data_IF_908401063954
#
_entry.id   IF_908401063954
#
_cell.length_a   1.000
_cell.length_b   1.000
_cell.length_c   1.000
_cell.angle_alpha   90.00
_cell.angle_beta   90.00
_cell.angle_gamma   90.00
#
_symmetry.space_group_name_H-M   'P 1'
#
loop_
_entity.id
_entity.type
_entity.pdbx_description
1 polymer ?
#
# COMPACT_ATOMS: atom_id res chain seq x y z
N UNK A 1 6.59 30.38 -4.72
CA UNK A 1 7.68 29.40 -4.08
C UNK A 1 6.48 27.58 -3.65
N UNK A 2 5.89 27.72 -4.65
CA UNK A 2 5.13 25.90 -4.78
C UNK A 2 6.22 24.63 -5.66
N UNK A 3 6.77 25.45 -6.83
CA UNK A 3 7.71 24.45 -7.67
C UNK A 3 8.91 23.28 -7.03
N UNK A 4 9.58 24.44 -5.51
CA UNK A 4 10.68 23.75 -5.04
C UNK A 4 10.44 22.15 -4.09
N UNK A 5 9.01 22.15 -3.68
CA UNK A 5 8.33 21.59 -2.58
C UNK A 5 7.85 20.19 -3.26
N UNK A 6 8.15 20.53 -4.68
CA UNK A 6 7.31 19.56 -5.27
C UNK A 6 8.50 18.33 -6.01
N UNK A 7 9.81 19.48 -6.33
CA UNK A 7 11.47 19.01 -6.89
C UNK A 7 11.60 18.38 -5.48
N UNK A 8 11.48 18.57 -4.41
CA UNK A 8 12.13 18.00 -2.91
C UNK A 8 11.45 16.61 -2.75
N UNK A 9 9.47 16.77 -2.98
CA UNK A 9 9.09 15.41 -2.87
C UNK A 9 9.34 14.75 -3.47
N UNK A 10 9.45 14.86 -4.98
CA UNK A 10 10.18 13.54 -5.80
C UNK A 10 11.41 13.25 -5.80
N UNK A 11 12.68 14.02 -5.30
CA UNK A 11 14.07 13.67 -4.42
C UNK A 11 13.84 12.60 -3.47
N UNK A 12 12.77 12.85 -2.78
CA UNK A 12 12.36 11.94 -1.81
C UNK A 12 12.25 10.54 -1.79
N UNK A 13 11.30 10.58 -3.17
CA UNK A 13 10.60 9.33 -3.28
C UNK A 13 11.44 8.56 -4.33
N UNK A 14 12.18 9.25 -4.68
CA UNK A 14 13.76 8.70 -5.69
C UNK A 14 14.62 7.63 -4.66
N UNK A 15 14.92 8.55 -3.49
CA UNK A 15 15.16 8.06 -2.51
C UNK A 15 14.61 7.05 -1.95
N UNK A 16 13.65 6.98 -1.20
CA UNK A 16 12.69 6.12 -1.10
C UNK A 16 12.49 4.85 -1.55
N UNK A 17 12.11 4.57 -2.62
CA UNK A 17 12.64 3.65 -3.65
C UNK A 17 13.60 3.07 -4.21
N UNK A 18 14.90 3.56 -4.24
CA UNK A 18 16.18 3.38 -4.11
C UNK A 18 16.50 2.22 -3.12
N UNK A 19 16.42 2.20 -1.82
CA UNK A 19 16.60 2.06 -0.44
C UNK A 19 15.49 1.05 -0.33
N UNK A 20 14.31 1.04 -1.02
CA UNK A 20 13.74 -0.02 -0.73
C UNK A 20 14.23 -1.57 -1.49
N UNK A 21 14.85 -0.83 -2.79
CA UNK A 21 15.20 -1.85 -3.83
C UNK A 21 16.34 -2.46 -3.02
N UNK A 22 17.28 -2.02 -2.46
CA UNK A 22 18.11 -2.10 -1.94
C UNK A 22 18.45 -3.15 -0.47
N UNK A 23 17.00 -2.92 0.71
CA UNK A 23 16.63 -3.95 1.48
C UNK A 23 16.19 -5.00 0.73
N UNK A 24 15.31 -5.04 -0.35
CA UNK A 24 14.63 -6.39 -1.37
C UNK A 24 15.82 -7.06 -1.62
N UNK A 25 16.82 -6.72 -2.15
CA UNK A 25 17.83 -7.58 -2.76
C UNK A 25 18.28 -8.29 -1.67
N UNK A 26 18.91 -7.48 -0.73
CA UNK A 26 19.61 -7.97 0.64
C UNK A 26 18.41 -8.88 1.76
N UNK A 27 17.64 -8.64 1.63
CA UNK A 27 16.08 -9.85 1.98
C UNK A 27 16.18 -10.90 1.09
N UNK A 28 15.95 -11.23 -0.11
CA UNK A 28 16.15 -12.09 -1.09
C UNK A 28 17.50 -12.68 -0.56
N UNK A 29 18.91 -12.11 -0.61
CA UNK A 29 20.17 -12.95 -0.21
C UNK A 29 20.13 -13.33 1.12
N UNK A 30 19.12 -13.27 2.03
CA UNK A 30 18.87 -14.12 3.22
C UNK A 30 18.06 -14.96 3.34
N UNK A 31 17.07 -14.69 2.31
CA UNK A 31 15.69 -15.92 2.47
C UNK A 31 16.07 -17.55 1.67
N UNK A 32 17.00 -16.73 0.76
CA UNK A 32 17.81 -17.64 0.11
C UNK A 32 18.62 -18.05 0.24
N UNK A 33 19.12 -18.89 1.56
CA UNK A 33 20.38 -18.98 2.49
C UNK A 33 20.40 -21.07 1.41
N UNK A 34 21.05 -20.82 0.08
CA UNK A 34 21.74 -21.97 -0.54
C UNK A 34 22.85 -21.91 0.11
N UNK A 35 23.60 -22.81 0.85
CA UNK A 35 24.98 -23.29 0.67
C UNK A 35 25.98 -23.01 0.59
N UNK A 36 27.15 -22.43 1.11
CA UNK A 36 28.96 -22.81 1.36
C UNK A 36 29.58 -21.27 0.72
N UNK A 37 30.50 -21.64 1.55
CA UNK A 37 31.43 -20.77 2.51
C UNK A 37 32.24 -19.53 2.31
N UNK A 38 32.57 -18.96 3.13
CA UNK A 38 32.81 -16.88 2.82
C UNK A 38 34.39 -17.30 2.28
N UNK A 39 34.66 -16.42 1.25
CA UNK A 39 35.77 -15.96 1.23
C UNK A 39 35.94 -14.88 1.43
N UNK A 40 36.95 -15.01 2.82
CA UNK A 40 38.14 -14.17 3.22
C UNK A 40 38.87 -13.02 2.21
N UNK A 41 38.61 -11.57 2.30
CA UNK A 41 39.87 -10.79 2.57
C UNK A 41 40.13 -9.58 3.18
N UNK A 42 40.74 -9.56 4.73
CA UNK A 42 40.90 -8.53 5.24
C UNK A 42 40.74 -7.17 5.37
N UNK A 43 40.89 -6.52 6.32
CA UNK A 43 41.45 -7.13 7.61
C UNK A 43 40.24 -5.84 8.66
N UNK A 44 39.80 -6.46 9.82
CA UNK A 44 39.62 -5.42 11.22
C UNK A 44 39.13 -6.60 11.88
N UNK A 45 39.64 -7.06 12.72
CA UNK A 45 39.42 -8.00 14.03
C UNK A 45 38.39 -7.15 14.79
N UNK A 46 37.15 -8.17 14.83
CA UNK A 46 35.87 -7.87 15.76
C UNK A 46 35.06 -8.90 15.80
N UNK A 47 35.78 -10.37 15.81
CA UNK A 47 34.20 -11.08 16.31
C UNK A 47 33.01 -10.96 16.94
N UNK A 48 31.94 -10.97 15.91
CA UNK A 48 30.85 -11.02 16.39
C UNK A 48 30.12 -11.82 17.61
N UNK A 49 30.27 -11.65 18.74
CA UNK A 49 29.74 -12.15 19.82
C UNK A 49 28.69 -12.99 19.52
N UNK A 50 28.46 -13.96 20.23
CA UNK A 50 27.06 -14.28 19.79
C UNK A 50 25.88 -13.03 20.93
N UNK A 51 24.59 -12.63 19.66
CA UNK A 51 24.19 -11.52 20.40
C UNK A 51 23.59 -11.94 21.66
N UNK A 52 24.17 -11.36 22.73
CA UNK A 52 23.18 -11.07 24.34
C UNK A 52 21.85 -11.14 23.97
N UNK A 53 21.26 -12.10 24.70
CA UNK A 53 20.08 -12.88 24.80
C UNK A 53 18.90 -11.44 24.49
N UNK A 54 18.64 -10.65 23.35
CA UNK A 54 17.47 -9.74 23.01
C UNK A 54 16.32 -10.18 22.96
N UNK A 55 15.51 -10.34 23.66
CA UNK A 55 14.33 -10.78 24.02
C UNK A 55 13.38 -10.16 22.68
N UNK A 56 12.72 -10.83 22.41
CA UNK A 56 12.11 -10.76 20.62
C UNK A 56 11.71 -9.74 20.29
N UNK A 57 12.33 -8.63 19.61
CA UNK A 57 12.01 -7.41 19.54
C UNK A 57 10.27 -7.33 19.16
N UNK A 58 10.06 -5.90 19.93
CA UNK A 58 7.99 -5.85 19.69
C UNK A 58 7.89 -6.01 18.18
N UNK A 59 7.16 -6.49 17.65
CA UNK A 59 6.41 -6.96 16.51
C UNK A 59 6.30 -5.56 15.74
N UNK A 60 7.55 -5.65 14.86
CA UNK A 60 7.75 -4.07 13.94
C UNK A 60 5.97 -4.03 13.48
N UNK A 61 5.69 -2.68 13.42
CA UNK A 61 4.47 -2.72 12.63
C UNK A 61 5.11 -3.40 11.08
N UNK A 62 4.32 -4.18 10.73
CA UNK A 62 4.62 -4.78 9.40
C UNK A 62 4.04 -3.15 8.27
N UNK A 63 4.58 -2.85 7.19
CA UNK A 63 4.04 -1.84 6.55
C UNK A 63 2.82 -2.80 5.63
N UNK A 64 1.60 -2.21 6.06
CA UNK A 64 0.39 -3.39 5.46
C UNK A 64 0.58 -2.74 3.68
N UNK A 65 0.68 -3.70 3.00
CA UNK A 65 0.78 -3.88 1.66
C UNK A 65 0.46 -2.86 0.99
N UNK A 66 0.75 -2.29 0.03
CA UNK A 66 0.40 -1.04 -0.61
C UNK A 66 -1.26 -1.35 -1.34
N UNK A 67 -2.32 -1.01 -0.78
CA UNK A 67 -3.56 -1.35 -1.16
C UNK A 67 -3.70 -1.70 -2.34
N UNK A 68 -3.67 -2.22 -3.54
CA UNK A 68 -3.72 -2.32 -4.57
C UNK A 68 -4.97 -2.04 -4.74
N UNK A 69 -5.57 -0.89 -5.58
CA UNK A 69 -6.80 -0.45 -6.28
C UNK A 69 -8.19 -0.97 -5.54
N UNK A 70 -8.42 -1.74 -5.08
CA UNK A 70 -9.18 -2.03 -3.91
C UNK A 70 -8.96 -0.82 -3.11
N UNK A 71 -8.43 -0.63 -2.54
CA UNK A 71 -7.51 0.08 -1.53
C UNK A 71 -8.20 1.71 -1.34
N UNK A 72 -7.87 2.17 -3.19
CA UNK A 72 -8.39 3.39 -3.21
C UNK A 72 -9.88 3.37 -3.72
N UNK A 73 -10.19 2.53 -4.13
CA UNK A 73 -11.60 2.37 -4.12
C UNK A 73 -12.28 2.28 -2.81
N UNK A 74 -11.79 1.44 -2.24
CA UNK A 74 -12.15 0.98 -0.71
C UNK A 74 -12.18 2.11 0.38
N UNK A 75 -10.87 3.18 -0.03
CA UNK A 75 -11.20 4.48 0.26
C UNK A 75 -11.85 5.92 0.46
N UNK A 76 -12.51 5.63 -0.45
CA UNK A 76 -12.97 6.49 -1.44
C UNK A 76 -14.88 6.63 -0.83
N UNK A 77 -14.98 5.08 -1.09
CA UNK A 77 -16.03 4.45 -0.27
C UNK A 77 -16.54 4.41 1.16
N UNK A 78 -15.23 4.53 1.63
CA UNK A 78 -15.15 4.80 3.57
C UNK A 78 -15.22 5.88 3.57
N UNK A 79 -14.42 6.91 2.70
CA UNK A 79 -14.63 8.29 2.84
C UNK A 79 -15.58 9.17 3.14
N UNK A 80 -16.80 8.20 1.41
CA UNK A 80 -17.97 8.86 1.18
C UNK A 80 -19.02 8.74 2.23
N UNK A 81 -18.86 7.97 2.84
CA UNK A 81 -19.86 6.86 3.74
C UNK A 81 -21.14 6.23 3.11
N UNK A 82 -20.38 5.62 1.70
CA UNK A 82 -21.17 5.06 0.77
C UNK A 82 -21.34 3.29 1.01
N UNK A 83 -22.75 2.92 1.66
CA UNK A 83 -22.46 1.55 1.84
C UNK A 83 -22.22 0.83 0.43
N UNK A 84 -22.40 -0.72 0.49
CA UNK A 84 -22.33 -1.14 -0.72
C UNK A 84 -23.49 -1.52 -1.22
N UNK A 85 -25.01 -1.47 -0.47
CA UNK A 85 -26.24 -1.16 -0.97
C UNK A 85 -26.41 -0.01 -1.73
N UNK A 86 -25.66 1.21 -0.98
CA UNK A 86 -25.95 2.54 -1.84
C UNK A 86 -25.31 2.45 -3.23
N UNK A 87 -23.79 1.93 -3.21
CA UNK A 87 -22.76 1.88 -4.31
C UNK A 87 -24.16 0.98 -5.17
N UNK A 88 -24.53 0.25 -5.05
CA UNK A 88 -25.21 -0.68 -6.01
C UNK A 88 -26.45 -0.13 -6.74
N UNK A 89 -27.21 0.60 -5.55
CA UNK A 89 -28.39 1.91 -6.16
C UNK A 89 -27.85 2.72 -7.17
N UNK A 90 -26.81 3.32 -6.88
CA UNK A 90 -26.36 4.55 -7.47
C UNK A 90 -25.72 3.49 -8.90
N UNK A 91 -25.34 2.34 -8.82
CA UNK A 91 -25.08 1.67 -10.25
C UNK A 91 -26.17 1.79 -11.11
N UNK A 92 -26.99 0.71 -10.35
CA UNK A 92 -28.57 0.43 -11.15
C UNK A 92 -29.54 1.81 -11.26
N UNK A 93 -29.60 2.94 -10.66
CA UNK A 93 -29.54 4.27 -11.10
C UNK A 93 -28.76 4.78 -12.30
N UNK A 94 -27.55 4.49 -11.84
CA UNK A 94 -27.13 4.77 -13.28
C UNK A 94 -27.17 4.38 -14.66
N UNK A 95 -27.36 2.76 -14.24
CA UNK A 95 -27.41 2.02 -15.45
C UNK A 95 -28.95 2.16 -16.05
N UNK A 96 -30.13 2.53 -15.11
CA UNK A 96 -31.22 2.93 -16.01
C UNK A 96 -31.45 4.37 -16.47
N UNK A 97 -30.37 5.31 -15.67
CA UNK A 97 -30.38 6.39 -16.64
C UNK A 97 -29.90 6.35 -18.13
N UNK A 98 -29.37 5.74 -18.05
CA UNK A 98 -28.68 5.30 -19.26
C UNK A 98 -29.38 4.39 -20.36
N UNK A 99 -30.04 4.04 -20.34
CA UNK A 99 -31.15 3.29 -20.70
C UNK A 99 -32.95 4.02 -20.96
N UNK A 100 -32.45 4.86 -20.55
CA UNK A 100 -33.79 5.98 -20.45
C UNK A 100 -34.63 5.97 -19.80
N UNK A 101 -34.97 4.71 -18.38
CA UNK A 101 -35.67 4.41 -17.44
C UNK A 101 -37.00 5.94 -17.08
N UNK A 102 -37.81 5.50 -16.65
CA UNK A 102 -39.12 6.30 -16.76
C UNK A 102 -38.18 6.99 -15.21
N UNK A 103 -38.49 8.61 -15.03
CA UNK A 103 -38.39 9.08 -14.44
C UNK A 103 -38.72 9.39 -13.05
N UNK A 104 -39.98 8.29 -13.15
CA UNK A 104 -40.49 8.01 -11.40
C UNK A 104 -39.77 7.03 -10.94
N UNK A 105 -39.66 5.82 -11.79
CA UNK A 105 -38.74 4.95 -11.30
C UNK A 105 -37.28 5.60 -10.83
N UNK A 106 -36.46 6.85 -11.92
CA UNK A 106 -35.62 7.38 -11.23
C UNK A 106 -35.28 7.82 -9.74
N UNK A 107 -36.78 8.62 -10.35
CA UNK A 107 -36.75 9.58 -8.61
C UNK A 107 -36.98 8.27 -7.28
N UNK A 108 -37.52 6.92 -7.41
CA UNK A 108 -37.67 6.12 -6.14
C UNK A 108 -36.54 5.65 -6.09
N UNK A 109 -35.59 5.15 -6.81
CA UNK A 109 -34.03 4.84 -6.54
C UNK A 109 -33.51 6.36 -5.93
N UNK A 110 -33.39 7.78 -5.74
CA UNK A 110 -32.87 8.25 -5.41
C UNK A 110 -33.60 8.52 -4.18
N UNK A 111 -34.76 8.58 -3.79
CA UNK A 111 -35.51 8.61 -2.43
C UNK A 111 -35.23 7.50 -2.16
N UNK A 112 -35.07 6.43 -2.52
CA UNK A 112 -34.37 5.16 -1.54
C UNK A 112 -33.18 5.57 -0.95
N UNK A 113 -32.37 6.34 -1.67
CA UNK A 113 -30.87 6.87 -1.41
C UNK A 113 -30.99 7.66 -0.05
N UNK A 114 -31.89 8.54 0.15
CA UNK A 114 -31.97 9.74 1.09
C UNK A 114 -32.46 8.94 2.18
#
# INVERSE_FOLDING_TARGET
MASNREQDMMQMQQDAVRRVMEMQRQAQARVHPEEKPPPAKSNSSSKPQPPPNREPPPPKPQPKPPAGKSGLLEGILSNTGLDKEQLLLLGLGYLLYKEGADHKLLLSILYLLL
#
